data_IF_637628240967
#
_entry.id   IF_637628240967
#
_cell.length_a   1.000
_cell.length_b   1.000
_cell.length_c   1.000
_cell.angle_alpha   90.00
_cell.angle_beta   90.00
_cell.angle_gamma   90.00
#
_symmetry.space_group_name_H-M   'P 1'
#
loop_
_entity.id
_entity.type
_entity.pdbx_description
1 polymer ?
#
# COMPACT_ATOMS: atom_id res chain seq x y z
N UNK A 1 -23.63 -13.29 10.52
CA UNK A 1 -22.65 -13.75 9.91
C UNK A 1 -21.22 -13.50 10.08
N UNK A 2 -20.62 -14.54 10.09
CA UNK A 2 -19.37 -14.60 10.94
C UNK A 2 -18.50 -14.70 9.35
N UNK A 3 -17.64 -13.46 9.39
CA UNK A 3 -16.01 -13.16 8.23
C UNK A 3 -14.93 -13.51 9.32
N UNK A 4 -14.04 -14.28 8.55
CA UNK A 4 -12.57 -14.43 8.57
C UNK A 4 -12.25 -13.43 7.50
N UNK A 5 -11.12 -12.27 8.55
CA UNK A 5 -10.27 -11.55 7.89
C UNK A 5 -9.10 -12.21 7.79
N UNK A 6 -8.28 -12.20 6.49
CA UNK A 6 -7.14 -12.92 7.02
C UNK A 6 -6.01 -11.87 6.06
N UNK A 7 -5.16 -11.97 7.19
CA UNK A 7 -3.89 -11.26 6.67
C UNK A 7 -2.49 -11.90 6.83
N UNK A 8 -1.74 -11.74 5.42
CA UNK A 8 -0.57 -12.62 5.36
C UNK A 8 0.55 -11.59 5.72
N UNK A 9 0.49 -10.53 5.99
CA UNK A 9 1.83 -9.63 6.38
C UNK A 9 1.19 -8.58 7.10
N UNK A 10 2.24 -7.92 7.38
CA UNK A 10 1.86 -6.35 8.19
C UNK A 10 1.42 -4.95 6.98
N UNK A 11 1.66 -5.12 5.68
CA UNK A 11 0.81 -4.53 4.82
C UNK A 11 -0.52 -5.26 4.46
N UNK A 12 -0.87 -5.77 5.04
CA UNK A 12 -2.20 -6.07 4.55
C UNK A 12 -3.49 -5.57 5.78
N UNK A 13 -2.69 -5.29 6.72
CA UNK A 13 -3.23 -4.25 8.14
C UNK A 13 -4.08 -3.29 7.43
N UNK A 14 -2.94 -2.50 6.52
CA UNK A 14 -3.46 -0.81 5.86
C UNK A 14 -4.82 -0.97 4.89
N UNK A 15 -5.34 -2.67 4.26
CA UNK A 15 -6.33 -2.46 3.57
C UNK A 15 -7.17 -3.06 4.21
N UNK A 16 -7.20 -4.13 5.33
CA UNK A 16 -8.54 -4.92 5.96
C UNK A 16 -9.06 -4.14 7.35
N UNK A 17 -7.57 -3.05 7.84
CA UNK A 17 -8.11 -1.82 8.81
C UNK A 17 -9.79 -1.24 8.60
N UNK A 18 -9.85 -0.63 7.25
CA UNK A 18 -11.34 -0.12 7.49
C UNK A 18 -12.43 -1.05 7.32
N UNK A 19 -12.17 -2.25 6.94
CA UNK A 19 -13.47 -3.04 6.51
C UNK A 19 -13.68 -3.61 8.32
N UNK A 20 -12.69 -3.97 8.94
CA UNK A 20 -12.89 -4.29 10.24
C UNK A 20 -13.73 -3.48 11.01
N UNK A 21 -12.84 -1.76 11.01
CA UNK A 21 -14.41 -1.25 11.47
C UNK A 21 -15.04 -0.64 11.40
N UNK A 22 -15.41 -0.59 10.11
CA UNK A 22 -16.88 -1.06 9.32
C UNK A 22 -17.99 -2.30 9.73
N UNK A 23 -17.39 -3.57 10.17
CA UNK A 23 -17.76 -4.82 10.44
C UNK A 23 -18.21 -4.51 12.40
N UNK A 24 -17.14 -3.69 12.84
CA UNK A 24 -17.36 -3.51 14.14
C UNK A 24 -18.33 -2.49 14.61
N UNK A 25 -18.51 -1.17 13.87
CA UNK A 25 -19.91 -0.09 13.89
C UNK A 25 -20.85 -0.78 13.94
N UNK A 26 -21.19 -1.46 12.15
CA UNK A 26 -22.34 -2.68 12.25
C UNK A 26 -22.80 -3.30 13.31
N UNK A 27 -22.02 -3.98 13.84
CA UNK A 27 -21.96 -5.33 15.05
C UNK A 27 -22.62 -3.86 16.26
N UNK A 28 -22.06 -2.86 16.76
CA UNK A 28 -22.67 -1.79 17.63
C UNK A 28 -24.29 -1.74 17.45
N UNK A 29 -24.07 -1.53 15.68
CA UNK A 29 -25.37 -0.84 15.72
C UNK A 29 -26.82 -1.92 15.98
N UNK A 30 -26.41 -3.73 16.45
CA UNK A 30 -26.93 -4.48 16.78
C UNK A 30 -27.26 -5.50 15.10
N UNK A 31 -26.57 -5.24 14.22
CA UNK A 31 -26.52 -5.99 12.90
C UNK A 31 -25.98 -7.03 13.25
N UNK A 32 -26.68 -8.16 12.77
CA UNK A 32 -25.75 -10.10 13.03
C UNK A 32 -24.53 -10.52 11.88
N UNK A 33 -23.48 -8.81 12.40
CA UNK A 33 -22.05 -9.56 11.73
C UNK A 33 -20.89 -9.45 12.29
N UNK A 34 -20.03 -10.72 12.45
CA UNK A 34 -18.80 -10.53 13.24
C UNK A 34 -17.95 -10.64 12.54
N UNK A 35 -16.83 -10.28 12.96
CA UNK A 35 -15.57 -10.78 12.62
C UNK A 35 -14.06 -10.71 13.24
N UNK A 36 -12.98 -12.12 12.81
CA UNK A 36 -12.38 -12.78 13.14
C UNK A 36 -10.88 -12.54 12.51
N UNK A 37 -9.84 -11.65 13.40
CA UNK A 37 -9.10 -11.30 12.20
C UNK A 37 -7.38 -12.61 12.40
N UNK A 38 -7.47 -13.58 11.42
CA UNK A 38 -6.32 -13.96 11.41
C UNK A 38 -5.29 -13.78 10.52
N UNK A 39 -3.82 -13.89 11.71
CA UNK A 39 -2.88 -13.39 11.19
C UNK A 39 -1.79 -14.64 10.82
N UNK A 40 -1.37 -15.25 8.98
CA UNK A 40 -0.55 -15.66 8.97
C UNK A 40 0.67 -16.48 9.98
N UNK A 41 1.63 -15.12 10.37
CA UNK A 41 2.54 -15.29 11.45
C UNK A 41 2.45 -15.15 12.81
N UNK A 42 3.49 -15.10 13.36
CA UNK A 42 3.61 -15.25 14.75
C UNK A 42 3.16 -14.37 15.57
N UNK A 43 2.85 -14.74 16.66
CA UNK A 43 1.98 -13.08 17.93
C UNK A 43 2.82 -12.45 18.18
N UNK A 44 4.50 -12.50 18.43
CA UNK A 44 5.69 -11.59 18.60
C UNK A 44 6.00 -11.11 17.00
N UNK A 45 5.41 -11.04 16.22
CA UNK A 45 6.32 -10.08 14.72
C UNK A 45 6.90 -9.05 15.42
N UNK A 46 8.21 -8.93 15.15
CA UNK A 46 7.88 -7.12 15.42
C UNK A 46 8.49 -6.95 14.49
N UNK A 47 7.38 -6.88 13.42
CA UNK A 47 6.67 -5.68 12.32
C UNK A 47 5.53 -5.46 12.85
N UNK A 48 4.45 -5.83 13.64
CA UNK A 48 3.61 -5.69 14.07
C UNK A 48 3.48 -4.85 15.95
N UNK A 49 4.29 -3.75 15.20
CA UNK A 49 3.98 -2.24 16.58
C UNK A 49 2.55 -2.18 17.02
N UNK A 50 2.62 -1.86 18.30
CA UNK A 50 1.18 -1.66 18.89
C UNK A 50 0.66 -0.37 18.35
N UNK A 51 1.63 0.99 17.95
CA UNK A 51 1.14 1.73 17.20
C UNK A 51 0.47 1.63 15.97
N UNK A 52 0.73 0.40 15.20
CA UNK A 52 -0.05 0.12 13.75
C UNK A 52 -1.39 -0.24 14.38
N UNK A 53 -1.85 -1.05 15.10
CA UNK A 53 -3.09 -1.11 15.48
C UNK A 53 -3.95 0.22 16.08
N UNK A 54 -3.34 0.65 16.88
CA UNK A 54 -3.65 2.14 17.76
C UNK A 54 -4.06 3.08 16.07
N UNK A 55 -2.95 3.29 15.69
CA UNK A 55 -2.81 4.21 13.90
C UNK A 55 -4.35 4.02 13.45
N UNK A 56 -4.42 2.60 13.24
CA UNK A 56 -5.04 2.07 12.31
C UNK A 56 -6.48 1.95 12.90
N UNK A 57 -6.37 2.43 14.30
CA UNK A 57 -8.18 2.20 15.45
C UNK A 57 -8.78 0.72 14.80
N UNK A 58 -8.06 -0.20 15.20
CA UNK A 58 -8.58 -1.48 14.83
C UNK A 58 -7.98 -3.03 15.96
N UNK A 59 -7.89 -3.70 16.55
CA UNK A 59 -7.80 -4.60 17.57
C UNK A 59 -6.77 -5.17 17.02
N UNK A 60 -5.88 -6.20 17.70
CA UNK A 60 -4.77 -7.00 17.35
C UNK A 60 -5.57 -7.95 16.68
N UNK A 61 -4.94 -8.91 15.63
CA UNK A 61 -5.33 -10.35 15.62
C UNK A 61 -5.96 -11.40 16.37
N UNK A 62 -6.96 -11.79 16.35
CA UNK A 62 -7.67 -12.53 17.13
C UNK A 62 -7.01 -14.01 17.32
N UNK A 63 -6.53 -14.39 16.33
CA UNK A 63 -5.51 -15.81 15.81
C UNK A 63 -4.45 -15.11 14.85
N UNK A 64 -3.55 -16.36 15.21
CA UNK A 64 -2.40 -16.01 14.98
C UNK A 64 -1.77 -17.89 14.59
N UNK A 65 -1.71 -17.72 13.35
CA UNK A 65 -1.01 -19.08 13.02
C UNK A 65 0.31 -19.62 13.26
N UNK A 66 0.98 -18.69 13.43
CA UNK A 66 2.34 -19.28 13.88
C UNK A 66 3.32 -19.62 13.02
N UNK A 67 3.01 -19.62 11.74
CA UNK A 67 4.28 -19.51 10.15
C UNK A 67 5.19 -18.73 10.29
N UNK A 68 6.82 -18.85 10.23
CA UNK A 68 8.06 -18.53 10.41
C UNK A 68 8.76 -19.59 9.48
N UNK A 69 8.55 -18.74 8.68
CA UNK A 69 9.65 -19.27 7.55
C UNK A 69 10.23 -18.55 6.26
N UNK A 70 10.81 -18.24 5.81
CA UNK A 70 11.37 -17.42 4.64
C UNK A 70 11.45 -18.42 3.16
N UNK A 71 11.34 -19.48 3.41
CA UNK A 71 10.46 -19.81 1.83
C UNK A 71 9.56 -19.91 1.44
N UNK A 72 8.91 -19.18 0.96
CA UNK A 72 7.83 -19.12 0.26
C UNK A 72 6.95 -20.18 0.07
N UNK A 73 7.56 -21.28 -0.71
CA UNK A 73 6.62 -22.32 -1.07
C UNK A 73 6.32 -22.81 0.25
N UNK A 74 7.39 -23.51 1.28
CA UNK A 74 7.16 -24.05 2.81
C UNK A 74 6.46 -22.89 3.56
N UNK A 75 6.30 -21.67 3.48
CA UNK A 75 5.16 -20.92 3.78
C UNK A 75 3.72 -20.98 3.25
N UNK A 76 3.85 -20.88 2.29
CA UNK A 76 2.26 -21.59 1.17
C UNK A 76 2.04 -23.04 2.22
N UNK A 77 2.78 -23.75 2.28
CA UNK A 77 2.40 -25.62 2.30
C UNK A 77 1.82 -24.89 3.94
N UNK A 78 2.60 -24.54 5.39
CA UNK A 78 2.47 -24.24 6.32
C UNK A 78 0.86 -23.40 6.95
N UNK A 79 0.78 -22.43 6.28
CA UNK A 79 -0.32 -21.63 5.79
C UNK A 79 -1.72 -22.55 5.61
N UNK A 80 -1.58 -22.84 4.40
CA UNK A 80 -1.91 -24.01 4.13
C UNK A 80 -3.17 -25.31 4.99
N UNK A 81 -2.07 -25.63 5.70
CA UNK A 81 -1.93 -27.15 6.90
C UNK A 81 -2.60 -26.43 8.23
N UNK A 82 -2.75 -24.96 8.55
CA UNK A 82 -2.98 -24.06 9.74
C UNK A 82 -4.38 -23.40 9.54
N UNK A 83 -4.03 -23.12 7.98
CA UNK A 83 -5.42 -22.28 8.17
C UNK A 83 -6.78 -23.02 8.07
N UNK A 84 -6.46 -24.57 7.23
CA UNK A 84 -7.12 -25.44 7.27
C UNK A 84 -8.09 -25.91 8.40
N UNK A 85 -7.02 -26.08 9.71
CA UNK A 85 -7.31 -26.85 10.57
C UNK A 85 -8.08 -25.80 11.87
N UNK A 86 -7.79 -23.75 11.56
CA UNK A 86 -8.35 -22.77 12.10
C UNK A 86 -10.30 -22.87 11.58
N UNK A 87 -10.28 -22.97 9.80
CA UNK A 87 -11.73 -23.33 9.28
C UNK A 87 -12.31 -24.59 10.10
N UNK A 88 -11.95 -25.35 10.39
CA UNK A 88 -12.74 -26.43 10.72
C UNK A 88 -13.46 -25.97 12.40
N UNK A 89 -12.38 -25.76 13.07
CA UNK A 89 -12.68 -25.41 14.32
C UNK A 89 -13.66 -23.87 14.74
N UNK A 90 -13.38 -23.27 13.48
CA UNK A 90 -14.41 -21.81 13.33
C UNK A 90 -15.53 -21.24 12.30
N UNK A 91 -16.97 -21.65 12.80
CA UNK A 91 -17.91 -21.03 12.18
C UNK A 91 -17.72 -20.29 11.00
N UNK A 92 -17.23 -20.14 9.40
CA UNK A 92 -16.97 -18.89 8.74
C UNK A 92 -18.14 -19.04 7.85
N UNK A 93 -18.60 -18.19 7.49
CA UNK A 93 -19.52 -18.04 5.89
C UNK A 93 -18.54 -17.43 5.10
N UNK A 94 -17.59 -16.51 4.99
CA UNK A 94 -16.84 -16.01 4.17
C UNK A 94 -15.42 -15.68 5.08
N UNK A 95 -14.49 -16.08 3.81
CA UNK A 95 -13.38 -15.47 3.87
C UNK A 95 -13.05 -14.16 3.33
N UNK A 96 -12.42 -13.30 3.82
CA UNK A 96 -12.04 -11.92 3.20
C UNK A 96 -10.22 -12.20 2.76
N UNK A 97 -10.06 -12.21 1.74
CA UNK A 97 -8.16 -12.26 1.34
C UNK A 97 -8.18 -10.43 0.82
N UNK A 98 -7.08 -10.11 0.83
CA UNK A 98 -6.13 -9.21 0.48
C UNK A 98 -4.98 -8.91 -0.31
N UNK A 99 -4.53 -8.32 -1.34
CA UNK A 99 -3.28 -8.57 -2.09
C UNK A 99 -3.00 -9.95 -2.58
N UNK A 100 -1.25 -9.95 -2.92
CA UNK A 100 -1.19 -10.91 -3.47
C UNK A 100 0.24 -11.60 -3.08
N UNK A 101 0.24 -12.01 -2.05
CA UNK A 101 0.78 -13.01 -0.99
C UNK A 101 0.71 -14.14 -1.33
N UNK A 102 2.16 -14.92 -0.97
CA UNK A 102 2.07 -16.41 -1.27
C UNK A 102 1.20 -16.82 -0.23
N UNK A 103 0.75 -16.28 1.17
CA UNK A 103 0.01 -16.31 2.43
C UNK A 103 -1.61 -16.36 2.12
N UNK A 104 -1.93 -14.74 1.44
CA UNK A 104 -2.86 -14.72 1.05
C UNK A 104 -3.57 -16.22 -0.47
N UNK A 105 -2.65 -16.44 -1.12
CA UNK A 105 -3.08 -17.29 -2.24
C UNK A 105 -3.51 -19.03 -1.32
N UNK A 106 -2.52 -19.31 -0.23
CA UNK A 106 -2.43 -19.88 0.53
C UNK A 106 -3.80 -20.38 0.79
N UNK A 107 -4.30 -19.22 1.73
CA UNK A 107 -5.82 -19.28 1.96
C UNK A 107 -6.84 -19.15 1.59
N UNK A 108 -6.84 -18.78 0.48
CA UNK A 108 -7.91 -18.88 -0.91
C UNK A 108 -7.83 -19.88 -0.89
N UNK A 109 -7.01 -21.16 -1.48
CA UNK A 109 -7.33 -22.65 -1.77
C UNK A 109 -7.58 -23.15 -0.69
N UNK A 110 -7.69 -23.03 0.52
CA UNK A 110 -8.20 -23.26 1.36
C UNK A 110 -9.35 -23.44 1.79
N UNK A 111 -9.60 -22.21 1.85
CA UNK A 111 -11.40 -21.71 1.59
C UNK A 111 -11.82 -22.32 0.52
N UNK A 112 -11.44 -22.59 -0.30
CA UNK A 112 -12.54 -22.94 -1.73
C UNK A 112 -12.29 -24.82 -1.49
N UNK A 113 -11.73 -24.79 -0.77
CA UNK A 113 -11.66 -26.95 -0.43
C UNK A 113 -12.61 -26.85 0.32
N UNK A 114 -12.46 -25.89 1.46
CA UNK A 114 -13.31 -26.06 2.56
C UNK A 114 -15.09 -25.50 2.04
N UNK A 115 -15.43 -25.31 0.68
CA UNK A 115 -16.98 -25.10 0.47
C UNK A 115 -16.90 -23.52 1.09
N UNK A 116 -15.89 -22.89 1.46
CA UNK A 116 -16.67 -21.60 2.25
C UNK A 116 -15.94 -20.19 1.19
N UNK A 117 -17.24 -19.11 1.16
CA UNK A 117 -17.09 -18.20 -0.03
C UNK A 117 -16.04 -17.46 0.24
N UNK A 118 -15.23 -17.11 -0.97
CA UNK A 118 -14.04 -16.04 -1.05
C UNK A 118 -14.16 -15.44 -1.89
N UNK A 119 -13.78 -13.71 -0.70
CA UNK A 119 -13.77 -12.38 -1.22
C UNK A 119 -12.74 -11.87 -1.26
N UNK A 120 -12.29 -11.43 -2.31
CA UNK A 120 -10.61 -10.89 -2.57
C UNK A 120 -10.68 -9.29 -2.82
N UNK A 121 -10.09 -8.22 -2.14
CA UNK A 121 -10.36 -6.82 -2.01
C UNK A 121 -9.04 -6.56 -2.59
N UNK A 122 -8.73 -5.76 -3.54
CA UNK A 122 -8.00 -5.26 -4.35
C UNK A 122 -7.68 -6.20 -6.12
N UNK A 123 -8.52 -7.11 -6.26
CA UNK A 123 -8.58 -7.83 -7.51
C UNK A 123 -8.63 -7.52 -8.64
N UNK A 124 -8.74 -8.02 -9.78
CA UNK A 124 -8.26 -7.34 -10.91
C UNK A 124 -6.93 -6.59 -11.02
N UNK A 125 -6.04 -6.78 -10.38
CA UNK A 125 -4.67 -6.08 -10.26
C UNK A 125 -3.71 -6.84 -11.10
N UNK A 126 -3.01 -6.46 -12.29
CA UNK A 126 -2.21 -7.48 -13.00
C UNK A 126 -1.02 -6.63 -13.45
N UNK A 127 0.46 -7.22 -13.70
CA UNK A 127 1.56 -6.75 -14.11
C UNK A 127 1.51 -7.33 -15.56
N UNK A 128 0.93 -8.35 -16.01
CA UNK A 128 1.08 -8.85 -17.01
C UNK A 128 2.34 -10.01 -17.46
N UNK A 129 3.15 -9.81 -16.29
CA UNK A 129 4.60 -10.63 -16.08
C UNK A 129 4.07 -12.08 -15.51
N UNK A 130 4.07 -12.80 -16.01
CA UNK A 130 3.94 -14.34 -15.33
C UNK A 130 5.64 -14.58 -14.98
N UNK A 131 6.23 -14.18 -14.91
CA UNK A 131 7.64 -14.17 -14.45
C UNK A 131 7.97 -14.06 -13.05
N UNK A 132 7.04 -12.98 -12.89
CA UNK A 132 6.91 -12.38 -11.60
C UNK A 132 5.81 -12.97 -10.39
N UNK A 133 6.16 -13.79 -9.11
CA UNK A 133 5.97 -14.58 -8.79
C UNK A 133 4.52 -14.24 -8.01
N UNK A 134 4.58 -12.84 -7.91
CA UNK A 134 3.08 -12.40 -7.52
C UNK A 134 1.79 -12.29 -8.17
N UNK A 135 2.41 -12.48 -9.69
CA UNK A 135 1.58 -12.46 -11.05
C UNK A 135 0.54 -13.54 -10.65
N UNK A 136 1.53 -14.99 -10.26
CA UNK A 136 0.84 -16.29 -10.22
C UNK A 136 0.30 -16.08 -8.94
N UNK A 137 0.54 -15.73 -7.76
CA UNK A 137 -1.01 -15.39 -7.07
C UNK A 137 -1.80 -14.96 -7.14
N UNK A 138 -2.36 -13.73 -7.70
CA UNK A 138 -2.76 -12.88 -8.36
C UNK A 138 -3.73 -13.90 -9.44
N UNK A 139 -3.47 -14.54 -10.34
CA UNK A 139 -4.34 -15.06 -11.11
C UNK A 139 -4.99 -16.51 -10.41
N UNK A 140 -4.46 -16.95 -9.63
CA UNK A 140 -4.51 -18.00 -8.40
C UNK A 140 -5.97 -17.87 -7.59
N UNK A 141 -5.31 -16.31 -6.93
CA UNK A 141 -6.82 -15.65 -6.04
C UNK A 141 -7.71 -15.32 -6.88
N UNK A 142 -8.15 -14.45 -7.89
CA UNK A 142 -8.63 -13.91 -8.49
C UNK A 142 -9.62 -15.13 -9.18
N UNK A 143 -8.64 -16.14 -9.69
CA UNK A 143 -9.55 -17.23 -10.58
C UNK A 143 -10.07 -18.25 -9.63
N UNK A 144 -9.82 -18.14 -8.03
CA UNK A 144 -10.46 -18.92 -6.92
C UNK A 144 -11.87 -17.99 -6.38
N UNK A 145 -11.75 -16.74 -6.42
CA UNK A 145 -12.63 -16.35 -5.68
C UNK A 145 -14.24 -15.97 -5.87
N UNK A 146 -15.44 -16.13 -5.17
CA UNK A 146 -16.47 -16.15 -5.50
C UNK A 146 -16.97 -14.19 -5.95
N UNK A 147 -16.49 -13.48 -4.85
CA UNK A 147 -16.53 -12.32 -4.87
C UNK A 147 -15.21 -11.25 -5.08
N UNK A 148 -15.08 -10.21 -6.22
CA UNK A 148 -14.26 -9.68 -6.56
C UNK A 148 -14.50 -8.09 -6.01
N UNK A 149 -13.61 -7.71 -5.41
CA UNK A 149 -13.68 -6.40 -5.21
C UNK A 149 -12.39 -5.53 -5.87
N UNK A 150 -12.45 -4.03 -6.71
CA UNK A 150 -11.60 -3.68 -7.43
C UNK A 150 -11.59 -2.57 -6.77
N UNK A 151 -10.67 -1.39 -7.40
CA UNK A 151 -10.10 -0.29 -6.83
C UNK A 151 -11.05 0.98 -8.15
N UNK A 152 -10.90 0.33 -9.17
CA UNK A 152 -11.19 1.38 -10.54
C UNK A 152 -11.49 0.40 -11.69
N UNK A 153 -11.54 1.58 -12.62
CA UNK A 153 -12.04 0.66 -13.83
C UNK A 153 -11.05 -0.21 -14.65
N UNK A 154 -10.12 0.16 -14.62
CA UNK A 154 -9.07 -0.41 -15.03
C UNK A 154 -9.51 -2.16 -14.58
N UNK A 155 -8.92 -2.54 -13.26
CA UNK A 155 -9.03 -3.51 -12.21
C UNK A 155 -10.26 -4.15 -12.80
N UNK A 156 -11.47 -3.29 -12.42
CA UNK A 156 -13.13 -3.99 -13.26
C UNK A 156 -12.97 -4.53 -14.42
N UNK A 157 -12.21 -4.39 -15.26
CA UNK A 157 -12.70 -4.46 -16.80
C UNK A 157 -11.65 -6.18 -16.75
N UNK A 158 -10.36 -5.93 -15.97
CA UNK A 158 -9.88 -6.88 -16.19
C UNK A 158 -10.73 -8.48 -15.30
N UNK A 159 -10.99 -7.82 -14.04
CA UNK A 159 -11.58 -8.85 -13.88
C UNK A 159 -12.57 -9.68 -13.63
N UNK A 160 -13.65 -8.63 -15.30
CA UNK A 160 -14.57 -9.26 -15.52
C UNK A 160 -14.33 -10.32 -16.69
N UNK A 161 -13.23 -10.12 -17.11
CA UNK A 161 -12.20 -10.76 -18.18
C UNK A 161 -11.90 -11.69 -17.57
N UNK A 162 -11.34 -12.12 -16.57
CA UNK A 162 -10.31 -13.40 -15.96
C UNK A 162 -10.76 -14.08 -14.95
N UNK A 163 -12.03 -13.81 -14.51
CA UNK A 163 -12.36 -14.05 -13.28
C UNK A 163 -13.47 -15.70 -13.36
N UNK A 164 -13.36 -15.84 -12.77
CA UNK A 164 -14.55 -17.35 -12.68
C UNK A 164 -16.10 -16.76 -13.01
N UNK A 165 -16.32 -17.79 -14.52
CA UNK A 165 -17.87 -17.84 -14.46
C UNK A 165 -19.10 -17.28 -14.07
N UNK A 166 -18.84 -17.54 -12.89
CA UNK A 166 -20.03 -18.23 -11.53
C UNK A 166 -19.28 -16.34 -10.61
N UNK A 167 -18.25 -15.78 -10.97
CA UNK A 167 -17.88 -14.68 -9.77
C UNK A 167 -18.65 -13.55 -9.98
N UNK A 168 -18.73 -12.73 -9.16
CA UNK A 168 -19.27 -11.34 -8.58
C UNK A 168 -18.56 -10.22 -8.98
N UNK A 169 -17.94 -9.41 -9.62
CA UNK A 169 -17.36 -8.24 -9.81
C UNK A 169 -17.77 -6.94 -8.95
N UNK A 170 -17.36 -6.23 -8.19
CA UNK A 170 -17.86 -5.25 -7.61
C UNK A 170 -16.54 -4.09 -7.70
N UNK A 171 -16.71 -3.23 -8.48
CA UNK A 171 -16.22 -1.57 -8.59
C UNK A 171 -16.65 -0.69 -6.96
N UNK A 172 -15.29 -1.15 -5.91
CA UNK A 172 -15.73 -0.40 -4.38
C UNK A 172 -15.23 0.79 -4.56
N UNK A 173 -14.18 1.19 -5.59
CA UNK A 173 -12.90 1.96 -4.94
C UNK A 173 -11.61 1.28 -4.16
N UNK A 174 -10.76 2.44 -3.80
CA UNK A 174 -9.47 2.49 -3.49
C UNK A 174 -9.65 2.38 -1.85
N UNK A 175 -9.53 1.04 -0.98
CA UNK A 175 -9.93 0.81 0.51
C UNK A 175 -8.81 1.60 1.00
N UNK A 176 -7.60 1.59 0.90
CA UNK A 176 -6.44 2.82 1.16
C UNK A 176 -7.74 4.05 2.04
N UNK A 177 -7.69 5.10 0.80
CA UNK A 177 -8.48 6.01 0.74
C UNK A 177 -9.34 5.81 2.00
N UNK A 178 -9.85 4.43 2.67
CA UNK A 178 -10.83 4.62 3.64
C UNK A 178 -9.97 5.45 5.16
N UNK A 179 -8.32 4.64 5.11
CA UNK A 179 -7.43 5.29 5.98
C UNK A 179 -7.01 6.76 5.97
N UNK A 180 -6.54 6.77 5.29
CA UNK A 180 -6.90 8.61 4.81
C UNK A 180 -7.61 9.46 5.14
N UNK A 181 -8.89 9.07 4.89
CA UNK A 181 -10.31 9.93 5.50
C UNK A 181 -10.78 10.00 7.05
N UNK A 182 -10.56 8.43 7.13
CA UNK A 182 -10.31 7.97 8.75
C UNK A 182 -8.96 8.82 10.22
N UNK A 183 -8.28 8.85 9.26
CA UNK A 183 -6.95 9.54 10.02
C UNK A 183 -7.18 10.56 9.75
N UNK A 184 -8.03 11.40 8.81
CA UNK A 184 -7.59 12.73 8.60
C UNK A 184 -7.52 13.67 10.27
N UNK A 185 -8.04 13.94 10.65
CA UNK A 185 -8.11 14.69 11.81
C UNK A 185 -6.53 14.74 12.63
N UNK A 186 -6.45 13.53 13.17
CA UNK A 186 -5.23 12.38 13.50
C UNK A 186 -3.87 12.76 12.88
N UNK A 187 -3.84 13.00 11.28
CA UNK A 187 -2.75 13.36 10.04
C UNK A 187 -2.40 14.58 10.45
N UNK A 188 -3.83 15.40 10.46
CA UNK A 188 -2.84 16.97 10.36
C UNK A 188 -2.32 17.50 11.81
N UNK A 189 -3.15 16.61 13.00
CA UNK A 189 -2.29 17.21 14.28
C UNK A 189 -1.13 16.04 14.77
N UNK A 190 -0.68 15.30 13.87
CA UNK A 190 0.81 14.38 13.59
C UNK A 190 1.84 15.29 14.29
N UNK A 191 2.88 14.52 15.16
CA UNK A 191 4.10 15.77 15.12
C UNK A 191 4.78 15.15 14.40
N UNK A 192 5.40 15.94 13.36
CA UNK A 192 7.25 15.53 12.89
C UNK A 192 8.23 15.45 13.72
N UNK A 193 9.00 14.35 13.56
CA UNK A 193 10.45 14.41 14.18
C UNK A 193 11.10 15.45 14.14
N UNK A 194 11.88 16.05 14.91
CA UNK A 194 12.76 17.45 15.15
C UNK A 194 13.49 17.14 13.74
N UNK A 195 13.98 15.84 13.54
CA UNK A 195 15.29 15.87 11.98
C UNK A 195 14.22 16.28 11.23
N UNK A 196 13.23 16.20 10.88
CA UNK A 196 12.24 16.58 9.65
C UNK A 196 11.70 18.21 9.89
N UNK A 197 11.04 17.90 10.99
CA UNK A 197 10.51 19.75 11.33
C UNK A 197 11.29 20.77 11.09
N UNK A 198 12.33 20.34 11.50
CA UNK A 198 13.71 21.65 11.40
C UNK A 198 13.70 22.03 9.45
N UNK A 199 13.79 20.71 9.28
CA UNK A 199 13.93 21.54 7.74
C UNK A 199 12.86 22.03 6.62
N UNK A 200 11.71 21.55 7.13
CA UNK A 200 10.68 21.58 6.41
C UNK A 200 9.14 23.04 7.04
N UNK A 201 9.86 23.36 7.81
CA UNK A 201 9.30 24.39 8.76
C UNK A 201 10.46 25.92 8.93
N UNK A 202 9.32 26.91 8.43
CA UNK A 202 10.14 28.30 8.56
C UNK A 202 9.82 28.78 10.12
N UNK A 203 10.58 29.64 10.21
CA UNK A 203 10.49 30.40 11.61
C UNK A 203 9.08 31.09 11.87
N UNK A 204 8.20 31.73 11.09
CA UNK A 204 7.07 31.69 11.69
C UNK A 204 6.07 30.59 11.62
N UNK A 205 6.30 29.32 11.93
CA UNK A 205 5.66 28.11 11.49
C UNK A 205 4.92 27.54 10.66
N UNK A 206 5.54 28.68 9.37
CA UNK A 206 4.60 27.46 8.35
C UNK A 206 4.96 26.49 7.71
N UNK A 207 4.55 25.84 6.52
CA UNK A 207 5.78 24.93 5.74
C UNK A 207 6.04 25.27 4.98
N UNK A 208 7.71 25.50 4.53
CA UNK A 208 8.51 25.80 3.32
C UNK A 208 8.06 24.74 2.67
N UNK A 209 8.35 24.86 0.70
CA UNK A 209 8.60 24.12 0.28
C UNK A 209 9.39 23.22 0.26
N UNK A 210 8.41 21.60 0.17
CA UNK A 210 9.69 20.28 0.38
C UNK A 210 8.91 18.63 -0.52
N UNK A 211 10.33 18.04 -1.09
CA UNK A 211 9.78 17.14 -1.81
C UNK A 211 10.21 15.63 -0.73
N UNK A 212 9.02 14.56 -0.97
CA UNK A 212 9.98 13.54 -0.78
C UNK A 212 10.34 12.36 -1.39
N UNK A 213 11.14 11.62 -0.78
CA UNK A 213 11.55 10.46 -1.51
C UNK A 213 11.73 9.57 -0.81
N UNK A 214 11.34 7.82 -0.99
CA UNK A 214 11.01 6.77 -0.56
C UNK A 214 12.09 5.95 -2.24
N UNK A 215 12.34 5.06 -1.43
CA UNK A 215 12.88 3.86 -2.08
C UNK A 215 13.28 2.40 -0.99
N UNK A 216 12.78 1.56 -1.66
CA UNK A 216 12.58 -0.13 -0.98
C UNK A 216 13.08 -1.58 -2.08
N UNK A 217 12.41 -0.98 -3.94
CA UNK A 217 12.68 -2.31 -4.51
C UNK A 217 14.54 -2.50 -4.67
N UNK A 218 14.73 -3.77 -4.45
CA UNK A 218 15.96 -4.26 -3.92
C UNK A 218 16.65 -4.19 -5.63
N UNK A 219 16.00 -4.17 -6.57
CA UNK A 219 16.20 -4.18 -8.36
C UNK A 219 17.06 -2.61 -8.41
N UNK A 220 16.33 -1.31 -7.51
CA UNK A 220 16.91 -0.30 -8.11
C UNK A 220 18.05 -0.11 -6.95
N UNK A 221 18.21 -0.79 -6.21
CA UNK A 221 18.63 -0.59 -4.63
C UNK A 221 20.22 -1.37 -5.53
N UNK A 222 20.20 -2.43 -6.55
CA UNK A 222 21.20 -3.43 -6.75
C UNK A 222 22.02 -2.78 -7.37
N UNK A 223 21.35 -1.62 -8.59
CA UNK A 223 22.19 -1.23 -9.46
C UNK A 223 22.49 0.29 -8.96
N UNK A 224 23.70 0.10 -8.47
CA UNK A 224 24.26 1.57 -7.77
C UNK A 224 24.62 2.73 -8.84
N UNK A 225 25.10 2.42 -9.74
CA UNK A 225 25.97 3.32 -10.93
C UNK A 225 24.55 4.58 -11.53
N UNK A 226 23.52 3.33 -11.69
CA UNK A 226 22.15 3.99 -11.94
C UNK A 226 21.65 5.19 -10.95
N UNK A 227 20.98 3.85 -9.80
CA UNK A 227 20.84 4.84 -8.68
C UNK A 227 21.44 5.96 -8.24
N UNK A 228 22.78 6.32 -8.19
CA UNK A 228 24.09 7.83 -8.09
C UNK A 228 23.56 8.75 -9.75
N UNK A 229 23.49 8.33 -10.47
CA UNK A 229 22.88 9.45 -11.10
C UNK A 229 21.67 9.75 -11.14
N UNK A 230 20.41 8.75 -10.79
CA UNK A 230 19.20 9.15 -10.61
C UNK A 230 18.88 10.03 -8.93
N UNK A 231 19.72 9.83 -8.19
CA UNK A 231 20.42 10.73 -6.80
C UNK A 231 21.05 11.92 -7.18
N UNK A 232 21.66 11.90 -8.06
CA UNK A 232 22.32 13.21 -9.09
C UNK A 232 21.07 14.12 -9.50
N UNK A 233 20.81 13.79 -10.42
CA UNK A 233 19.50 14.45 -11.49
C UNK A 233 18.38 14.96 -10.92
N UNK A 234 17.96 14.25 -9.45
CA UNK A 234 17.23 14.47 -8.51
C UNK A 234 17.63 16.20 -7.92
N UNK A 235 18.53 15.81 -7.48
CA UNK A 235 18.75 16.83 -6.19
C UNK A 235 19.40 18.43 -7.21
N UNK A 236 19.91 17.71 -8.35
CA UNK A 236 20.20 18.96 -9.11
C UNK A 236 19.01 19.47 -9.59
N UNK A 237 17.77 18.34 -9.89
CA UNK A 237 16.57 19.47 -10.72
C UNK A 237 15.76 20.36 -9.47
N UNK A 238 15.71 19.46 -8.00
CA UNK A 238 15.36 20.32 -6.94
C UNK A 238 15.61 21.53 -6.88
N UNK A 239 16.92 21.64 -6.71
CA UNK A 239 17.52 23.00 -6.56
C UNK A 239 17.69 23.17 -5.08
N UNK A 240 17.13 24.70 -4.42
CA UNK A 240 16.80 24.80 -3.13
C UNK A 240 16.22 24.04 -2.19
N UNK A 241 15.04 23.54 -2.79
CA UNK A 241 13.84 22.91 -2.78
C UNK A 241 14.86 21.49 -1.47
N UNK A 242 14.40 21.50 -0.24
CA UNK A 242 14.53 20.21 0.38
C UNK A 242 13.75 18.92 0.31
N UNK A 243 14.79 17.66 0.05
CA UNK A 243 14.10 16.43 -0.35
C UNK A 243 14.09 15.53 0.83
N UNK A 244 13.15 15.58 1.60
CA UNK A 244 13.00 14.42 2.71
C UNK A 244 13.12 13.09 2.03
N UNK A 245 14.05 12.04 2.89
CA UNK A 245 13.69 10.68 2.25
C UNK A 245 13.94 9.99 3.41
N UNK A 246 12.69 9.55 4.09
CA UNK A 246 12.52 8.90 5.32
C UNK A 246 12.76 7.07 5.02
N UNK A 247 13.99 6.32 4.92
CA UNK A 247 14.62 5.46 4.27
C UNK A 247 14.89 4.29 5.27
N UNK A 248 14.62 3.14 4.98
CA UNK A 248 14.84 2.29 5.90
C UNK A 248 16.62 1.21 5.62
N UNK A 249 16.89 1.05 6.70
CA UNK A 249 18.18 -0.02 6.78
C UNK A 249 19.49 0.22 5.36
N UNK A 250 18.55 -1.51 4.34
CA UNK A 250 19.23 -1.23 3.17
C UNK A 250 19.37 -0.19 1.83
N UNK A 251 18.22 0.92 2.14
CA UNK A 251 18.64 1.71 1.59
C UNK A 251 19.52 3.56 1.70
N UNK A 252 19.76 3.22 3.32
CA UNK A 252 20.37 3.95 3.53
C UNK A 252 21.69 3.81 3.66
N UNK A 253 22.02 2.68 3.54
CA UNK A 253 23.43 1.68 3.88
C UNK A 253 23.66 1.95 1.90
N UNK A 254 22.61 1.81 1.19
CA UNK A 254 23.31 1.82 -0.11
C UNK A 254 23.55 3.32 -0.98
N UNK A 255 22.64 3.79 -0.27
CA UNK A 255 22.60 5.43 -0.80
C UNK A 255 24.06 6.26 -0.44
N UNK A 256 24.39 6.15 1.38
CA UNK A 256 26.07 6.41 1.79
C UNK A 256 26.99 6.10 0.85
N UNK A 257 26.73 4.57 0.64
CA UNK A 257 27.59 3.83 0.00
C UNK A 257 28.33 4.20 -1.60
N UNK A 258 27.11 5.34 -1.93
CA UNK A 258 27.46 5.64 -3.82
C UNK A 258 28.26 6.80 -3.34
N UNK A 259 29.40 7.36 -2.05
CA UNK A 259 30.37 8.06 -2.38
C UNK A 259 29.81 9.55 -2.98
N UNK A 260 27.97 10.20 -2.69
CA UNK A 260 27.94 11.48 -3.22
C UNK A 260 28.33 12.62 -2.45
N UNK A 261 28.61 12.69 -1.29
CA UNK A 261 28.86 13.47 -0.26
C UNK A 261 30.47 14.06 -0.72
N UNK A 262 30.71 13.73 -1.28
CA UNK A 262 32.55 13.66 -1.77
C UNK A 262 32.31 14.35 -2.89
N UNK A 263 31.21 14.20 -3.68
CA UNK A 263 30.77 14.82 -5.28
C UNK A 263 29.85 15.52 -5.22
N UNK A 264 29.04 15.88 -4.44
CA UNK A 264 27.91 16.71 -4.12
C UNK A 264 27.72 17.57 -3.06
N UNK A 265 27.63 18.44 -3.12
CA UNK A 265 26.69 19.44 -2.04
C UNK A 265 25.30 18.69 -1.82
N UNK A 266 25.00 17.42 -1.17
CA UNK A 266 23.32 17.33 -0.59
C UNK A 266 22.89 17.99 0.20
N UNK A 267 22.80 19.52 0.28
CA UNK A 267 22.27 20.28 1.19
C UNK A 267 21.01 19.84 1.59
N UNK A 268 20.39 19.58 0.45
CA UNK A 268 19.16 19.64 -0.14
C UNK A 268 18.59 18.37 -0.01
N UNK A 269 19.61 17.26 0.47
CA UNK A 269 19.09 16.01 0.86
C UNK A 269 18.79 15.18 2.39
N UNK A 270 18.34 15.01 3.07
CA UNK A 270 17.73 14.76 4.18
C UNK A 270 17.40 13.44 4.51
N UNK A 271 18.22 12.45 4.65
CA UNK A 271 17.91 10.96 4.94
C UNK A 271 17.31 11.24 6.61
N UNK A 272 15.96 10.87 6.88
CA UNK A 272 15.69 10.65 8.34
C UNK A 272 14.97 9.53 8.53
N UNK A 273 14.92 9.20 9.61
CA UNK A 273 14.12 8.04 10.15
C UNK A 273 13.02 7.61 9.59
N UNK A 274 12.71 6.19 9.50
CA UNK A 274 11.85 6.19 9.05
C UNK A 274 10.15 6.45 10.29
N UNK A 275 9.18 7.32 9.29
CA UNK A 275 8.19 7.65 10.08
C UNK A 275 7.18 6.57 10.37
N UNK A 276 6.21 6.79 11.18
CA UNK A 276 5.13 6.05 11.58
C UNK A 276 4.05 6.36 10.55
N UNK A 277 2.93 5.80 10.57
CA UNK A 277 1.69 6.42 9.37
C UNK A 277 1.31 7.61 9.58
N UNK A 278 0.54 8.18 10.57
CA UNK A 278 0.32 8.99 10.79
C UNK A 278 0.98 10.36 10.43
N UNK A 279 2.57 10.57 10.35
CA UNK A 279 3.06 11.16 10.45
C UNK A 279 4.15 11.14 9.28
N UNK A 280 3.99 9.89 8.53
CA UNK A 280 4.54 9.81 7.05
C UNK A 280 3.06 10.66 6.11
N UNK A 281 2.13 10.21 6.30
CA UNK A 281 0.78 10.75 6.08
C UNK A 281 0.68 12.39 5.67
N UNK A 282 0.84 12.65 6.83
CA UNK A 282 1.12 14.34 7.30
C UNK A 282 2.17 14.71 6.50
N UNK A 283 3.41 14.38 6.31
CA UNK A 283 4.71 14.84 5.18
C UNK A 283 4.19 14.42 4.02
N UNK A 284 3.99 13.69 3.22
CA UNK A 284 3.29 13.39 2.22
C UNK A 284 2.58 13.74 1.74
N UNK A 285 1.39 14.48 2.14
CA UNK A 285 0.34 14.96 1.91
C UNK A 285 0.55 16.44 1.84
N UNK A 286 1.34 17.46 2.77
CA UNK A 286 1.30 18.99 2.18
C UNK A 286 2.93 18.52 1.67
N UNK A 287 3.84 18.03 0.89
CA UNK A 287 4.56 17.42 0.16
C UNK A 287 4.39 18.17 -1.25
N UNK A 288 5.79 19.44 -1.73
CA UNK A 288 5.04 20.09 -2.75
C UNK A 288 5.73 18.80 -3.98
N UNK A 289 5.73 17.86 -3.93
CA UNK A 289 5.75 16.42 -4.70
C UNK A 289 6.60 15.37 -4.25
N UNK A 290 5.77 14.19 -4.61
CA UNK A 290 6.65 12.84 -4.26
C UNK A 290 7.13 12.06 -5.32
N UNK A 291 8.44 11.31 -4.68
CA UNK A 291 9.75 10.81 -5.74
C UNK A 291 9.68 9.87 -5.03
N UNK A 292 8.72 8.41 -5.52
CA UNK A 292 8.63 6.96 -5.03
C UNK A 292 8.59 5.61 -5.97
N UNK A 293 9.03 4.40 -5.22
CA UNK A 293 9.04 2.91 -6.24
C UNK A 293 7.68 2.19 -5.39
N UNK A 294 7.03 2.96 -4.42
CA UNK A 294 5.55 2.25 -3.95
C UNK A 294 4.21 2.44 -4.68
N UNK A 295 4.26 1.98 -5.16
CA UNK A 295 2.50 1.77 -5.58
C UNK A 295 1.09 2.46 -4.67
N UNK A 296 1.57 1.89 -3.35
CA UNK A 296 0.54 2.39 -2.47
C UNK A 296 0.87 4.39 -2.02
N UNK A 297 1.68 4.65 -2.05
CA UNK A 297 2.00 5.97 -1.70
C UNK A 297 1.82 6.61 -3.20
N UNK A 298 1.82 6.30 -4.31
CA UNK A 298 1.36 6.74 -5.45
C UNK A 298 -0.30 7.04 -5.67
N UNK A 299 -0.77 5.96 -4.92
CA UNK A 299 -2.22 5.95 -4.86
C UNK A 299 -3.01 7.05 -3.86
N UNK A 300 -1.96 6.69 -2.65
CA UNK A 300 -2.25 8.11 -1.67
C UNK A 300 -2.04 9.58 -1.99
N UNK A 301 -0.21 9.44 -2.79
CA UNK A 301 -0.59 10.99 -3.60
C UNK A 301 -1.66 11.57 -4.51
N UNK A 302 -2.20 10.16 -5.44
CA UNK A 302 -3.35 10.61 -5.95
C UNK A 302 -4.62 11.28 -5.66
N UNK A 303 -5.08 10.86 -4.51
CA UNK A 303 -6.12 11.11 -3.31
C UNK A 303 -5.68 12.47 -3.02
N UNK A 304 -4.83 12.40 -2.26
CA UNK A 304 -4.32 13.85 -1.81
C UNK A 304 -3.52 15.19 -2.92
N UNK A 305 -4.18 14.70 -4.38
CA UNK A 305 -3.32 15.55 -5.40
C UNK A 305 -2.10 16.06 -5.78
N UNK A 306 -1.48 15.19 -4.31
CA UNK A 306 0.01 15.71 -4.38
C UNK A 306 0.70 15.17 -5.85
N UNK A 307 1.77 16.02 -6.48
CA UNK A 307 2.48 15.77 -7.76
C UNK A 307 3.21 14.24 -6.87
N UNK A 308 3.12 13.27 -7.90
CA UNK A 308 3.92 12.25 -7.93
C UNK A 308 4.68 11.59 -9.07
N UNK A 309 5.75 11.29 -8.78
CA UNK A 309 6.72 10.53 -9.67
C UNK A 309 7.03 8.98 -9.37
N UNK A 310 6.41 8.25 -10.17
CA UNK A 310 6.76 6.24 -9.51
C UNK A 310 8.25 6.11 -10.44
N UNK A 311 9.29 5.76 -9.74
CA UNK A 311 10.35 5.63 -10.43
C UNK A 311 10.00 3.78 -11.35
N UNK A 312 9.54 3.83 -11.52
CA UNK A 312 8.84 2.22 -12.71
C UNK A 312 8.83 2.50 -13.92
N UNK A 313 9.14 1.31 -14.89
CA UNK A 313 8.75 2.02 -16.31
C UNK A 313 6.91 1.94 -16.40
N UNK A 314 6.39 1.27 -15.69
CA UNK A 314 5.13 0.41 -15.28
C UNK A 314 4.59 0.26 -14.01
N UNK A 315 3.14 0.47 -14.36
CA UNK A 315 2.03 0.96 -13.11
C UNK A 315 1.13 -0.41 -12.50
N UNK A 316 0.90 -0.71 -11.80
CA UNK A 316 -0.65 -1.99 -11.45
C UNK A 316 -2.18 -0.86 -11.09
N UNK A 317 -1.21 0.36 -10.99
CA UNK A 317 -2.15 0.64 -10.50
C UNK A 317 -2.71 2.40 -11.71
N UNK A 318 -2.89 1.69 -12.79
CA UNK A 318 -3.02 2.60 -14.12
C UNK A 318 -3.79 4.05 -14.06
N UNK A 319 -4.98 3.85 -12.48
CA UNK A 319 -5.67 5.10 -12.38
C UNK A 319 -4.76 6.26 -12.06
N UNK A 320 -3.91 5.74 -11.02
CA UNK A 320 -2.63 6.93 -11.16
C UNK A 320 -2.15 7.86 -11.82
N UNK A 321 -1.92 7.18 -13.12
CA UNK A 321 -1.39 7.34 -14.14
C UNK A 321 -1.93 8.76 -15.21
N UNK A 322 -3.38 7.84 -15.31
CA UNK A 322 -4.43 8.12 -16.19
C UNK A 322 -5.59 9.23 -15.76
N UNK A 323 -5.68 8.93 -14.80
CA UNK A 323 -6.59 10.23 -13.90
C UNK A 323 -5.64 11.31 -12.91
N UNK A 324 -4.82 10.29 -12.10
CA UNK A 324 -4.41 11.60 -11.29
C UNK A 324 -3.28 12.14 -10.86
N UNK A 325 -2.51 12.21 -10.41
CA UNK A 325 -1.05 13.19 -10.50
C UNK A 325 0.19 12.03 -10.74
N UNK A 326 -0.18 10.95 -11.26
CA UNK A 326 1.79 9.86 -10.87
C UNK A 326 2.02 10.14 -12.59
N UNK A 327 3.23 10.27 -12.50
CA UNK A 327 3.97 9.97 -13.65
C UNK A 327 5.23 9.02 -13.73
N UNK A 328 5.32 8.64 -14.68
CA UNK A 328 6.44 6.96 -14.70
C UNK A 328 7.54 7.43 -15.62
N UNK A 329 8.54 7.60 -14.84
CA UNK A 329 9.48 8.10 -15.31
C UNK A 329 10.84 6.43 -15.36
N UNK A 330 10.49 5.29 -15.14
CA UNK A 330 11.22 4.48 -14.99
C UNK A 330 12.34 4.37 -14.27
N UNK A 331 13.45 3.65 -14.51
CA UNK A 331 15.57 3.97 -14.02
C UNK A 331 15.69 4.48 -14.58
N UNK A 332 14.88 6.26 -15.24
CA UNK A 332 15.80 7.15 -16.45
C UNK A 332 16.01 8.62 -15.81
N UNK A 333 17.16 8.67 -15.29
CA UNK A 333 17.95 10.10 -14.31
C UNK A 333 17.57 10.92 -15.22
N UNK A 334 17.47 11.00 -16.89
CA UNK A 334 17.14 12.61 -17.65
C UNK A 334 15.11 12.78 -17.56
N UNK A 335 14.91 11.64 -17.53
CA UNK A 335 13.14 11.81 -17.27
C UNK A 335 12.97 11.90 -15.94
N UNK A 336 13.80 11.34 -15.39
CA UNK A 336 13.36 11.81 -13.30
C UNK A 336 14.08 13.89 -13.25
N UNK A 337 15.19 13.95 -13.77
CA UNK A 337 15.23 15.25 -13.78
C UNK A 337 14.56 16.09 -14.85
N UNK A 338 13.91 16.10 -15.89
CA UNK A 338 13.11 16.88 -16.32
C UNK A 338 11.49 16.80 -15.50
N UNK A 339 10.45 15.83 -15.03
CA UNK A 339 9.88 15.42 -14.28
C UNK A 339 9.79 15.99 -13.08
N UNK A 340 10.79 16.07 -12.28
CA UNK A 340 11.44 16.68 -11.21
C UNK A 340 11.22 18.29 -11.38
N UNK A 341 12.09 18.74 -12.39
CA UNK A 341 11.81 20.68 -12.90
C UNK A 341 10.13 20.85 -12.78
N UNK A 342 9.80 20.35 -13.59
CA UNK A 342 7.90 20.43 -13.96
C UNK A 342 8.02 20.85 -12.65
N UNK A 343 7.64 19.78 -11.60
CA UNK A 343 7.85 19.16 -10.60
C UNK A 343 7.81 20.62 -9.49
N UNK A 344 8.73 20.97 -9.22
CA UNK A 344 9.30 22.53 -8.60
C UNK A 344 8.88 23.49 -9.00
N UNK A 345 8.65 23.43 -10.56
CA UNK A 345 8.19 25.05 -10.84
C UNK A 345 7.06 25.20 -10.99
N UNK A 346 6.01 24.27 -10.22
CA UNK A 346 4.93 24.22 -10.34
C UNK A 346 4.13 23.68 -12.06
N UNK A 347 5.00 23.32 -12.79
CA UNK A 347 3.68 22.87 -14.27
C UNK A 347 3.73 21.53 -14.68
N UNK A 348 2.81 20.99 -13.45
CA UNK A 348 2.48 19.51 -13.39
C UNK A 348 1.09 19.18 -14.34
N UNK A 349 1.28 18.08 -14.62
CA UNK A 349 -0.31 17.98 -15.18
C UNK A 349 -1.66 18.43 -14.70
N UNK A 350 -2.86 18.19 -15.07
CA UNK A 350 -3.71 18.20 -14.76
C UNK A 350 -4.23 17.09 -14.63
N UNK A 351 -4.70 16.87 -12.97
CA UNK A 351 -5.40 15.37 -12.59
C UNK A 351 -6.61 15.66 -11.86
N UNK A 352 -7.18 14.67 -11.61
CA UNK A 352 -8.02 14.01 -10.96
C UNK A 352 -8.34 13.31 -9.57
N UNK A 353 -9.29 12.93 -8.95
CA UNK A 353 -9.50 11.72 -8.16
C UNK A 353 -9.89 10.47 -9.04
N UNK A 354 -9.45 9.12 -9.29
CA UNK A 354 -10.48 7.98 -9.55
C UNK A 354 -11.64 7.84 -8.83
N UNK A 355 -12.87 7.56 -10.08
CA UNK A 355 -14.30 7.32 -9.57
C UNK A 355 -14.05 6.02 -8.10
N UNK A 356 -14.96 6.77 -7.19
CA UNK A 356 -15.11 5.86 -5.95
C UNK A 356 -13.88 5.65 -5.18
N UNK A 357 -12.77 6.73 -5.61
CA UNK A 357 -11.75 6.75 -4.46
C UNK A 357 -12.02 8.06 -3.67
N UNK A 358 -13.10 7.91 -2.41
CA UNK A 358 -13.86 8.35 -1.59
C UNK A 358 -14.17 8.26 -0.04
N UNK A 359 -13.26 7.41 0.33
CA UNK A 359 -12.38 6.53 1.25
C UNK A 359 -14.19 5.91 2.18
N UNK A 360 -14.93 5.60 1.16
CA UNK A 360 -16.17 4.56 1.74
C UNK A 360 -16.34 3.04 0.81
N UNK A 361 -14.98 2.95 0.76
CA UNK A 361 -14.82 1.71 0.44
C UNK A 361 -15.21 0.40 0.97
N UNK A 362 -14.94 0.73 2.33
CA UNK A 362 -15.36 -0.57 3.08
C UNK A 362 -17.02 -1.00 3.21
N UNK A 363 -17.32 0.36 3.36
CA UNK A 363 -19.21 0.50 3.63
C UNK A 363 -19.80 -0.01 2.55
N UNK A 364 -19.13 -0.13 1.20
CA UNK A 364 -19.63 -1.00 -0.14
C UNK A 364 -19.09 -2.32 0.08
N UNK A 365 -17.75 -2.66 0.49
CA UNK A 365 -17.45 -4.36 0.84
C UNK A 365 -18.43 -4.50 1.96
N UNK A 366 -18.83 -4.00 2.83
CA UNK A 366 -19.38 -4.68 3.83
C UNK A 366 -20.80 -4.69 3.84
N UNK A 367 -21.96 -3.81 2.66
CA UNK A 367 -22.95 -4.08 2.39
C UNK A 367 -23.43 -5.13 1.17
N UNK A 368 -22.27 -5.40 0.11
CA UNK A 368 -22.11 -6.23 -0.41
C UNK A 368 -21.97 -7.86 0.12
N UNK A 369 -21.23 -8.01 0.94
CA UNK A 369 -21.00 -9.04 1.83
C UNK A 369 -21.95 -9.48 2.53
N UNK A 370 -23.03 -8.51 3.03
CA UNK A 370 -24.21 -8.78 3.91
C UNK A 370 -25.15 -9.28 2.93
N UNK A 371 -25.53 -8.79 2.02
CA UNK A 371 -26.30 -8.82 0.64
C UNK A 371 -26.07 -10.21 -0.09
N UNK A 372 -24.66 -11.11 -0.23
CA UNK A 372 -24.71 -12.13 -0.64
C UNK A 372 -24.87 -13.72 -0.02
#
# INVERSE_FOLDING_TARGET
MNICVFCGARPNFMKVAPVIRQIENLRREGKPVDSQIVYAGIANDPTLEDSLFSDLGIRRPDVFLGVDCVNLNELTGQVMSKFEVYLQDHPTDVVVVVDDLASTMAASIVTKKQGIKLAHIAAGTRSFDISMPKEINRLVIDGLSDILFTAGISNNSIANREGAELSKVYMVGNILMDNLRYCHTRIEQATLPDEVAHVVTAEDGSLKPYLVFTINRKALLADKDNLKKMIMALTQAAGDTAIIAPLRGLAVETIMGLGLREHLDLKNFHIVSPLGYLAFARLTRHAGGIITDSGNVAEEATFNQVPCITLNSYTEHIETVKIGTNVLVGEDAEKLEEAVGKMVSGQWKQAGIPDRWDGRTAERIVEVLMNE
#
